data_IF_873314430586
#
_entry.id   IF_873314430586
#
_cell.length_a   1.000
_cell.length_b   1.000
_cell.length_c   1.000
_cell.angle_alpha   90.00
_cell.angle_beta   90.00
_cell.angle_gamma   90.00
#
_symmetry.space_group_name_H-M   'P 1'
#
loop_
_entity.id
_entity.type
_entity.pdbx_description
1 polymer ?
#
# COMPACT_ATOMS: atom_id res chain seq x y z
N UNK A 1 -21.94 -8.74 24.98
CA UNK A 1 -21.41 -7.13 24.72
C UNK A 1 -19.95 -7.59 24.73
N UNK A 2 -19.43 -7.63 23.25
CA UNK A 2 -18.11 -8.04 22.75
C UNK A 2 -17.41 -6.59 22.52
N UNK A 3 -16.67 -6.19 23.51
CA UNK A 3 -15.98 -5.52 23.01
C UNK A 3 -14.72 -5.51 22.56
N UNK A 4 -15.47 -5.09 21.26
CA UNK A 4 -13.86 -5.29 19.72
C UNK A 4 -12.49 -4.09 20.09
N UNK A 5 -12.20 -4.29 21.20
CA UNK A 5 -10.91 -3.46 22.01
C UNK A 5 -9.67 -3.29 21.03
N UNK A 6 -9.51 -4.56 19.68
CA UNK A 6 -8.88 -3.98 19.53
C UNK A 6 -7.80 -3.80 18.46
N UNK A 7 -8.80 -2.92 17.46
CA UNK A 7 -8.26 -2.06 16.94
C UNK A 7 -7.22 -0.63 17.20
N UNK A 8 -6.52 -0.63 17.90
CA UNK A 8 -5.60 0.27 18.28
C UNK A 8 -5.31 1.32 17.14
N UNK A 9 -4.24 0.82 16.04
CA UNK A 9 -3.93 1.59 15.03
C UNK A 9 -3.77 0.68 13.51
N UNK A 10 -4.01 -0.28 13.75
CA UNK A 10 -4.42 -1.77 12.78
C UNK A 10 -4.97 -2.48 12.64
N UNK A 11 -5.63 -2.99 11.73
CA UNK A 11 -6.99 -3.66 11.76
C UNK A 11 -6.20 -4.65 10.39
N UNK A 12 -5.88 -5.92 10.70
CA UNK A 12 -5.59 -6.89 9.71
C UNK A 12 -7.19 -7.87 9.04
N UNK A 13 -7.58 -7.31 7.91
CA UNK A 13 -8.63 -7.75 7.06
C UNK A 13 -8.37 -9.49 6.56
N UNK A 14 -9.30 -10.62 6.52
CA UNK A 14 -9.19 -11.74 5.75
C UNK A 14 -10.29 -12.21 5.44
N UNK A 15 -10.03 -13.74 5.62
CA UNK A 15 -11.30 -14.60 5.33
C UNK A 15 -12.02 -14.79 6.27
N UNK A 16 -11.25 -14.98 7.86
CA UNK A 16 -12.23 -15.29 9.02
C UNK A 16 -11.16 -14.44 10.02
N UNK A 17 -12.64 -14.41 10.36
CA UNK A 17 -12.08 -13.52 12.12
C UNK A 17 -11.28 -14.65 13.28
N UNK A 18 -10.29 -14.27 13.75
CA UNK A 18 -9.41 -14.76 14.61
C UNK A 18 -8.70 -14.40 15.67
N UNK A 19 -9.40 -15.07 16.83
CA UNK A 19 -9.28 -14.60 18.19
C UNK A 19 -8.03 -15.28 19.30
N UNK A 20 -7.17 -14.63 19.46
CA UNK A 20 -6.04 -15.21 20.42
C UNK A 20 -5.97 -14.97 21.80
N UNK A 21 -7.61 -14.47 22.33
CA UNK A 21 -7.85 -13.63 23.44
C UNK A 21 -8.26 -12.06 23.15
N UNK A 22 -7.53 -12.02 21.81
CA UNK A 22 -7.28 -10.25 21.21
C UNK A 22 -7.66 -10.64 19.41
N UNK A 23 -8.21 -10.10 19.59
CA UNK A 23 -8.68 -9.94 17.91
C UNK A 23 -7.25 -9.90 17.25
N UNK A 24 -7.39 -10.52 16.52
CA UNK A 24 -5.73 -10.86 15.64
C UNK A 24 -6.06 -10.56 13.88
N UNK A 25 -7.52 -11.18 13.91
CA UNK A 25 -7.64 -11.04 12.29
C UNK A 25 -9.39 -10.17 12.39
N UNK A 26 -9.67 -9.59 11.57
CA UNK A 26 -11.11 -9.88 11.43
C UNK A 26 -11.45 -10.33 9.89
N UNK A 27 -12.52 -11.23 9.99
CA UNK A 27 -13.25 -11.97 9.18
C UNK A 27 -13.87 -10.91 8.07
N UNK A 28 -13.57 -10.52 6.24
CA UNK A 28 -14.26 -9.71 6.04
C UNK A 28 -15.60 -9.79 5.75
N UNK A 29 -16.26 -10.87 6.26
CA UNK A 29 -17.69 -11.23 6.16
C UNK A 29 -18.36 -10.62 7.54
N UNK A 30 -17.43 -10.62 8.57
CA UNK A 30 -18.18 -10.10 9.82
C UNK A 30 -18.17 -8.69 9.71
N UNK A 31 -17.60 -7.73 8.32
CA UNK A 31 -17.87 -6.34 8.60
C UNK A 31 -19.07 -6.11 7.85
N UNK A 32 -20.54 -5.69 9.05
CA UNK A 32 -21.50 -5.37 8.56
C UNK A 32 -21.44 -3.86 9.15
N UNK A 33 -23.39 -3.06 8.83
CA UNK A 33 -22.77 -1.72 9.12
C UNK A 33 -22.37 -1.36 10.75
N UNK A 34 -22.59 -1.78 11.56
CA UNK A 34 -22.28 -1.78 13.09
C UNK A 34 -20.89 -1.86 13.07
N UNK A 35 -19.92 -2.85 12.49
CA UNK A 35 -18.33 -2.53 12.51
C UNK A 35 -17.65 -1.64 11.47
N UNK A 36 -18.44 -1.02 10.07
CA UNK A 36 -18.04 -0.06 9.56
C UNK A 36 -17.69 1.24 10.51
N UNK A 37 -19.44 1.30 11.22
CA UNK A 37 -19.25 2.58 11.97
C UNK A 37 -17.92 2.68 12.90
N UNK A 38 -18.21 1.34 13.64
CA UNK A 38 -16.87 1.45 15.29
C UNK A 38 -15.46 1.91 14.19
N UNK A 39 -15.30 1.33 12.96
CA UNK A 39 -14.15 0.96 12.32
C UNK A 39 -13.65 2.80 12.09
N UNK A 40 -15.22 3.54 11.20
CA UNK A 40 -14.94 4.64 11.02
C UNK A 40 -14.53 5.94 11.88
N UNK A 41 -15.74 5.61 13.05
CA UNK A 41 -14.89 6.69 13.72
C UNK A 41 -13.86 6.04 15.14
N UNK A 42 -12.94 5.03 14.74
CA UNK A 42 -11.97 5.24 15.55
C UNK A 42 -11.10 5.38 15.17
N UNK A 43 -10.52 6.97 15.69
CA UNK A 43 -9.61 8.18 15.39
C UNK A 43 -8.01 7.47 15.60
N UNK A 44 -8.16 6.32 16.16
CA UNK A 44 -6.63 5.71 16.41
C UNK A 44 -6.05 4.96 15.71
N UNK A 45 -6.87 4.25 14.48
CA UNK A 45 -6.99 3.34 13.44
C UNK A 45 -6.15 4.66 12.15
N UNK A 46 -5.09 3.84 11.83
CA UNK A 46 -4.25 4.57 10.73
C UNK A 46 -3.54 3.54 9.54
N UNK A 47 -3.93 2.36 10.04
CA UNK A 47 -3.75 1.08 8.94
C UNK A 47 -4.65 0.26 8.76
N UNK A 48 -5.29 -0.33 7.42
CA UNK A 48 -5.86 -1.38 7.23
C UNK A 48 -5.04 -2.60 6.30
N UNK A 49 -4.60 -3.32 6.69
CA UNK A 49 -3.74 -4.59 6.37
C UNK A 49 -4.81 -5.77 5.95
N UNK A 50 -3.90 -6.13 4.63
CA UNK A 50 -4.29 -7.63 4.38
C UNK A 50 -2.73 -8.82 4.08
N UNK A 51 -3.01 -10.06 3.72
CA UNK A 51 -1.92 -10.74 4.03
C UNK A 51 -2.02 -11.87 2.55
N UNK A 52 -3.45 -11.56 2.10
CA UNK A 52 -3.59 -12.16 0.81
C UNK A 52 -4.41 -11.62 0.03
N UNK A 53 -5.08 -12.65 -0.97
CA UNK A 53 -5.84 -11.96 -2.13
C UNK A 53 -7.23 -12.32 -1.33
N UNK A 54 -8.05 -11.42 -1.38
CA UNK A 54 -9.66 -11.13 -1.10
C UNK A 54 -10.50 -11.10 -2.73
N UNK A 55 -11.59 -11.46 -1.95
CA UNK A 55 -13.07 -11.56 -3.41
C UNK A 55 -12.80 -9.86 -3.07
N UNK A 56 -13.90 -9.56 -4.46
CA UNK A 56 -13.94 -7.76 -4.30
C UNK A 56 -15.19 -7.35 -3.50
N UNK A 57 -15.92 -8.50 -2.80
CA UNK A 57 -17.16 -7.97 -1.77
C UNK A 57 -16.09 -7.31 -0.64
N UNK A 58 -14.80 -7.96 -0.22
CA UNK A 58 -14.17 -7.36 0.55
C UNK A 58 -13.44 -5.92 0.63
N UNK A 59 -12.72 -5.90 -0.77
CA UNK A 59 -12.46 -4.33 -1.15
C UNK A 59 -13.10 -3.84 -1.38
N UNK A 60 -14.88 -3.78 -1.44
CA UNK A 60 -15.85 -3.27 -1.62
C UNK A 60 -16.24 -2.30 -0.13
N UNK A 61 -15.92 -3.35 0.57
CA UNK A 61 -16.24 -2.89 2.49
C UNK A 61 -15.12 -2.05 2.67
N UNK A 62 -13.62 -2.69 2.58
CA UNK A 62 -12.53 -1.35 2.99
C UNK A 62 -12.28 0.04 2.45
N UNK A 63 -13.15 -0.25 0.32
CA UNK A 63 -13.17 1.36 0.07
C UNK A 63 -14.40 1.75 0.54
N UNK A 64 -15.56 1.42 0.97
CA UNK A 64 -16.58 2.15 2.09
C UNK A 64 -15.58 2.78 3.32
N UNK A 65 -15.04 2.34 3.90
CA UNK A 65 -13.88 2.59 4.80
C UNK A 65 -12.84 3.69 4.36
N UNK A 66 -12.07 3.80 3.45
CA UNK A 66 -11.68 4.78 2.66
C UNK A 66 -12.57 6.10 2.33
N UNK A 67 -13.29 5.57 1.75
CA UNK A 67 -14.45 6.87 1.65
C UNK A 67 -14.37 7.83 2.69
N UNK A 68 -14.49 7.40 3.48
CA UNK A 68 -14.87 8.28 4.78
C UNK A 68 -13.55 8.89 5.69
N UNK A 69 -12.64 7.80 5.51
CA UNK A 69 -11.42 7.57 5.95
C UNK A 69 -10.23 7.64 5.28
N UNK A 70 -9.85 8.55 4.24
CA UNK A 70 -8.88 8.74 2.99
C UNK A 70 -7.56 8.82 3.89
N UNK A 71 -7.34 9.18 5.41
CA UNK A 71 -6.36 9.35 5.96
C UNK A 71 -6.02 7.91 6.35
N UNK A 72 -6.55 6.96 6.54
CA UNK A 72 -6.02 5.51 6.61
C UNK A 72 -4.82 5.05 5.65
N UNK A 73 -4.17 4.73 6.43
CA UNK A 73 -3.08 3.72 5.02
C UNK A 73 -3.68 2.26 5.10
N UNK A 74 -3.78 2.04 3.56
CA UNK A 74 -3.98 0.53 3.29
C UNK A 74 -2.74 -0.26 2.82
N UNK A 75 -2.64 -1.45 3.34
CA UNK A 75 -1.24 -2.02 3.36
C UNK A 75 -1.19 -3.52 2.97
N UNK A 76 -0.64 -3.34 1.70
CA UNK A 76 -0.59 -5.27 1.31
C UNK A 76 0.80 -5.81 2.40
N UNK A 77 0.82 -6.57 3.38
CA UNK A 77 1.88 -7.18 3.67
C UNK A 77 2.37 -8.58 3.73
N UNK A 78 3.14 -9.16 3.72
CA UNK A 78 3.76 -10.46 3.28
C UNK A 78 2.78 -11.28 2.34
N UNK A 79 2.68 -10.62 1.52
CA UNK A 79 2.34 -11.69 0.39
C UNK A 79 3.31 -12.75 0.11
N UNK A 80 3.28 -13.96 0.70
CA UNK A 80 4.33 -15.01 0.60
C UNK A 80 3.87 -16.01 0.12
N UNK A 81 3.01 -16.43 -0.86
CA UNK A 81 2.58 -17.34 -1.48
C UNK A 81 2.15 -17.35 -2.78
N UNK A 82 2.14 -15.73 -3.18
CA UNK A 82 2.08 -15.73 -5.00
C UNK A 82 3.36 -15.73 -5.72
N UNK A 83 3.34 -16.33 -6.15
CA UNK A 83 4.68 -16.56 -7.13
C UNK A 83 4.76 -15.21 -8.60
N UNK A 84 3.42 -14.51 -8.79
CA UNK A 84 3.23 -13.32 -9.14
C UNK A 84 2.33 -12.41 -8.49
N UNK A 85 2.39 -11.54 -7.89
CA UNK A 85 1.07 -10.86 -7.02
C UNK A 85 0.98 -9.69 -8.23
N UNK A 86 -0.20 -10.01 -8.85
CA UNK A 86 -1.04 -9.22 -9.25
C UNK A 86 -1.79 -8.15 -8.88
N UNK A 87 -1.86 -6.97 -8.18
CA UNK A 87 -2.25 -5.54 -7.49
C UNK A 87 -3.85 -5.15 -8.30
N UNK A 88 -3.98 -5.83 -9.42
CA UNK A 88 -5.23 -5.25 -10.39
C UNK A 88 -6.52 -5.05 -9.44
N UNK A 89 -6.62 -5.60 -8.53
CA UNK A 89 -7.40 -5.93 -7.72
C UNK A 89 -7.88 -3.91 -6.77
N UNK A 90 -7.05 -4.01 -6.61
CA UNK A 90 -6.59 -2.44 -5.96
C UNK A 90 -8.04 -1.05 -6.77
N UNK A 91 -7.79 -1.34 -8.22
CA UNK A 91 -8.83 -0.74 -8.91
C UNK A 91 -10.34 -0.72 -8.23
N UNK A 92 -10.67 -1.31 -7.32
CA UNK A 92 -11.76 -2.00 -6.92
C UNK A 92 -11.77 -1.32 -5.72
N UNK A 93 -10.97 -0.32 -5.16
CA UNK A 93 -10.90 1.16 -3.86
C UNK A 93 -10.03 2.06 -4.30
N UNK A 94 -10.86 2.87 -4.94
CA UNK A 94 -10.95 4.04 -6.16
C UNK A 94 -10.76 4.89 -4.89
N UNK A 95 -11.54 5.04 -3.69
CA UNK A 95 -11.07 6.27 -2.88
C UNK A 95 -9.69 6.06 -2.08
N UNK A 96 -9.01 4.68 -1.85
CA UNK A 96 -7.70 4.97 -1.64
C UNK A 96 -6.52 5.81 -1.85
N UNK A 97 -6.17 6.76 -1.16
CA UNK A 97 -5.34 7.69 -1.14
C UNK A 97 -4.09 7.43 -0.47
N UNK A 98 -3.54 6.45 -0.14
CA UNK A 98 -2.29 6.18 0.93
C UNK A 98 -1.97 3.99 0.62
N UNK A 99 -1.09 4.05 0.24
CA UNK A 99 -1.27 2.49 0.21
C UNK A 99 0.45 2.03 0.48
N UNK A 100 1.04 1.29 1.34
CA UNK A 100 2.17 0.42 1.49
C UNK A 100 1.63 -0.51 0.94
N UNK A 101 3.10 -0.84 0.26
CA UNK A 101 3.20 -2.75 -0.31
C UNK A 101 4.39 -3.05 0.63
N UNK A 102 4.44 -4.31 1.23
CA UNK A 102 5.68 -4.53 1.94
C UNK A 102 5.73 -6.20 1.69
N UNK A 103 5.64 -6.20 0.59
CA UNK A 103 6.38 -7.73 -0.15
C UNK A 103 7.86 -8.27 -0.17
N UNK A 104 7.96 -8.53 0.94
CA UNK A 104 8.89 -9.42 1.23
C UNK A 104 9.28 -11.03 1.05
N UNK A 105 9.37 -11.65 -0.10
CA UNK A 105 9.84 -12.78 -0.83
C UNK A 105 10.85 -12.82 -1.69
N UNK A 106 12.15 -13.06 -0.86
CA UNK A 106 13.29 -13.26 -1.88
C UNK A 106 13.34 -14.72 -2.11
N UNK A 107 12.72 -15.34 -2.31
CA UNK A 107 13.14 -17.14 -2.62
C UNK A 107 12.92 -17.32 -4.49
N UNK A 108 12.26 -16.45 -4.60
CA UNK A 108 11.94 -16.03 -6.37
C UNK A 108 12.12 -15.37 -7.36
N UNK A 109 13.08 -15.16 -8.04
CA UNK A 109 13.70 -14.79 -9.18
C UNK A 109 12.31 -14.37 -10.30
N UNK A 110 11.13 -14.61 -9.43
CA UNK A 110 9.93 -14.93 -10.44
C UNK A 110 8.85 -14.02 -10.28
N UNK A 111 8.82 -13.21 -9.31
CA UNK A 111 7.95 -12.65 -8.82
C UNK A 111 7.60 -11.30 -9.56
N UNK A 112 7.05 -11.33 -10.08
CA UNK A 112 6.50 -10.00 -11.09
C UNK A 112 5.46 -9.30 -10.69
N UNK A 113 5.73 -8.29 -9.73
CA UNK A 113 4.32 -7.38 -9.75
C UNK A 113 4.45 -6.43 -10.44
N UNK A 114 2.60 -6.43 -10.61
CA UNK A 114 1.98 -6.05 -11.91
C UNK A 114 1.62 -4.61 -11.24
N UNK A 115 2.23 -3.54 -11.13
CA UNK A 115 2.57 -2.23 -10.71
C UNK A 115 1.59 -1.17 -11.69
N UNK A 116 0.94 -1.60 -12.74
CA UNK A 116 0.49 -1.01 -13.56
C UNK A 116 -0.70 0.11 -13.49
N UNK A 117 -1.49 -0.78 -12.76
CA UNK A 117 -2.83 -0.27 -11.76
C UNK A 117 -2.67 0.69 -11.17
N UNK A 118 -1.47 1.05 -10.84
CA UNK A 118 -0.88 2.29 -9.55
C UNK A 118 -0.88 3.64 -10.03
N UNK A 119 -1.23 3.52 -11.69
CA UNK A 119 -1.20 4.59 -12.49
C UNK A 119 -2.58 5.20 -12.72
N UNK A 120 -3.63 4.19 -12.38
CA UNK A 120 -5.79 4.70 -12.59
C UNK A 120 -5.63 4.94 -10.91
N UNK A 121 -5.02 4.99 -10.06
CA UNK A 121 -5.25 5.74 -8.72
C UNK A 121 -4.83 6.79 -8.33
N UNK A 122 -5.57 7.61 -7.56
CA UNK A 122 -5.20 9.08 -7.15
C UNK A 122 -5.14 8.76 -6.27
N UNK A 123 -3.51 8.07 -5.60
CA UNK A 123 -2.60 8.50 -4.32
C UNK A 123 -2.26 9.54 -3.92
N UNK A 124 -1.99 10.05 -2.89
CA UNK A 124 -1.53 10.57 -2.28
C UNK A 124 -0.14 10.45 -1.80
N UNK A 125 -0.17 8.92 -1.20
CA UNK A 125 1.08 8.33 -0.47
C UNK A 125 1.31 6.96 -0.96
N UNK A 126 2.59 6.72 -1.51
CA UNK A 126 2.81 5.30 -1.88
C UNK A 126 3.93 4.83 -1.07
N UNK A 127 4.33 3.94 -0.18
CA UNK A 127 5.09 3.43 0.43
C UNK A 127 5.60 1.99 -0.24
N UNK A 128 6.65 1.69 -0.71
CA UNK A 128 7.30 0.20 -1.28
C UNK A 128 8.41 -0.32 -0.58
N UNK A 129 8.20 -1.34 0.18
CA UNK A 129 9.17 -2.08 0.52
C UNK A 129 9.27 -3.52 -0.43
N UNK A 130 9.44 -3.40 -1.41
CA UNK A 130 9.38 -4.71 -2.32
C UNK A 130 10.96 -4.77 -2.56
N UNK A 131 11.74 -6.06 -1.95
CA UNK A 131 13.32 -6.29 -2.67
C UNK A 131 13.53 -6.84 -4.08
N UNK A 132 12.48 -7.44 -4.45
CA UNK A 132 12.73 -8.10 -5.61
C UNK A 132 12.19 -7.21 -6.79
N UNK A 133 11.64 -6.21 -6.84
CA UNK A 133 11.16 -4.81 -7.62
C UNK A 133 12.47 -4.47 -8.95
N UNK A 134 12.47 -5.09 -9.92
CA UNK A 134 13.44 -4.91 -11.06
C UNK A 134 13.22 -3.50 -11.70
N UNK A 135 12.22 -2.92 -11.82
CA UNK A 135 11.88 -1.87 -12.20
C UNK A 135 10.55 -0.52 -11.82
N UNK A 136 10.96 0.45 -11.79
CA UNK A 136 10.55 1.57 -11.60
C UNK A 136 9.78 2.81 -12.57
N UNK A 137 9.58 1.93 -13.58
CA UNK A 137 8.96 3.28 -14.67
C UNK A 137 7.55 3.65 -14.03
N UNK A 138 7.23 2.51 -13.66
CA UNK A 138 5.59 2.85 -12.82
C UNK A 138 5.21 3.89 -12.64
N UNK A 139 6.57 4.54 -11.81
CA UNK A 139 6.31 5.99 -11.02
C UNK A 139 6.32 7.35 -11.95
N UNK A 140 6.37 6.67 -13.11
CA UNK A 140 6.30 8.24 -14.12
C UNK A 140 4.92 7.86 -14.63
N UNK A 141 3.75 7.34 -13.90
CA UNK A 141 2.47 7.63 -14.65
C UNK A 141 1.69 7.46 -13.04
N UNK A 142 2.01 7.64 -11.81
CA UNK A 142 1.22 7.98 -10.30
C UNK A 142 0.39 9.58 -10.80
N UNK A 143 -0.76 9.33 -9.53
CA UNK A 143 -1.61 10.54 -9.90
C UNK A 143 -0.25 11.68 -9.41
N UNK A 144 -0.59 12.95 -10.25
CA UNK A 144 0.32 14.16 -9.62
C UNK A 144 -0.53 14.42 -8.49
N UNK A 145 -1.34 14.58 -7.34
CA UNK A 145 -1.60 14.23 -6.44
C UNK A 145 -0.98 14.15 -5.50
N UNK A 146 0.19 13.16 -5.58
CA UNK A 146 1.28 12.54 -4.62
C UNK A 146 2.05 13.43 -3.68
N UNK A 147 1.85 13.21 -3.04
CA UNK A 147 2.27 13.90 -1.55
C UNK A 147 3.85 13.06 -0.72
N UNK A 148 3.75 11.44 -1.45
CA UNK A 148 4.55 11.50 -0.09
C UNK A 148 4.80 10.23 -1.03
N UNK A 149 6.55 9.71 -1.25
CA UNK A 149 6.89 8.97 -1.65
C UNK A 149 8.08 8.00 -1.23
N UNK A 150 7.79 6.72 -0.99
CA UNK A 150 9.35 6.25 0.09
C UNK A 150 9.52 5.12 -0.97
N UNK A 151 10.63 4.53 -0.93
CA UNK A 151 10.59 3.44 -2.25
C UNK A 151 11.91 2.66 -1.56
N UNK A 152 11.94 1.48 -0.89
CA UNK A 152 12.95 0.86 -0.51
C UNK A 152 13.92 0.01 -1.52
N UNK A 153 14.44 0.49 -2.36
CA UNK A 153 14.92 -0.41 -3.45
C UNK A 153 16.64 -0.82 -2.86
N UNK A 154 16.72 -1.13 -1.66
CA UNK A 154 17.72 -1.98 -1.04
C UNK A 154 17.81 -3.28 -1.65
N UNK A 155 17.63 -3.33 -3.06
CA UNK A 155 17.76 -4.54 -3.56
C UNK A 155 18.87 -5.58 -3.70
N UNK A 156 18.99 -6.94 -3.25
CA UNK A 156 19.87 -7.86 -3.51
C UNK A 156 20.45 -7.84 -4.60
N UNK A 157 19.90 -7.76 -5.78
CA UNK A 157 19.93 -7.50 -7.11
C UNK A 157 20.85 -6.56 -8.27
N UNK A 158 21.42 -7.02 -9.27
CA UNK A 158 21.66 -6.12 -9.95
C UNK A 158 21.27 -4.99 -10.59
N UNK A 159 21.51 -3.76 -9.96
CA UNK A 159 21.67 -2.26 -10.61
C UNK A 159 20.30 -2.11 -11.02
N UNK A 160 19.26 -2.22 -10.08
CA UNK A 160 17.81 -0.89 -10.61
C UNK A 160 17.98 -0.33 -10.41
N UNK A 161 18.00 1.05 -12.00
CA UNK A 161 18.45 2.16 -11.92
C UNK A 161 16.68 2.93 -11.68
N UNK A 162 16.55 3.59 -10.25
CA UNK A 162 15.60 5.03 -10.09
C UNK A 162 15.98 5.99 -10.85
N UNK A 163 15.00 6.54 -11.85
CA UNK A 163 15.90 7.82 -12.86
C UNK A 163 14.95 8.67 -11.51
N UNK A 164 15.45 9.84 -11.18
CA UNK A 164 14.86 10.63 -10.51
C UNK A 164 14.53 11.84 -11.54
N UNK A 165 14.63 11.75 -11.96
CA UNK A 165 13.82 12.94 -13.34
C UNK A 165 12.32 12.93 -13.43
N UNK A 166 12.12 10.98 -13.00
CA UNK A 166 10.47 10.87 -13.18
C UNK A 166 9.84 11.54 -12.26
N UNK A 167 10.59 12.04 -11.12
CA UNK A 167 10.36 12.83 -9.67
C UNK A 167 9.70 14.19 -10.62
N UNK A 168 10.58 14.73 -10.91
CA UNK A 168 9.97 16.25 -11.69
C UNK A 168 8.41 16.71 -11.98
N UNK A 169 7.61 15.60 -12.27
CA UNK A 169 6.45 15.86 -12.70
C UNK A 169 5.71 16.35 -10.89
N UNK A 170 6.20 15.75 -9.95
CA UNK A 170 5.21 15.60 -8.41
C UNK A 170 5.50 17.41 -7.99
N UNK A 171 4.21 18.40 -7.90
CA UNK A 171 4.84 19.49 -7.49
C UNK A 171 4.21 19.86 -6.08
N UNK A 172 3.74 18.71 -5.73
CA UNK A 172 3.06 18.43 -4.49
C UNK A 172 3.57 17.74 -3.51
N UNK A 173 4.94 16.91 -3.68
CA UNK A 173 5.81 15.99 -3.41
C UNK A 173 6.27 16.66 -2.02
N UNK A 174 6.24 16.57 -1.01
CA UNK A 174 6.37 16.91 0.37
C UNK A 174 7.35 15.82 0.92
N UNK A 175 7.43 14.95 0.68
CA UNK A 175 8.13 13.74 1.58
C UNK A 175 8.89 12.77 0.28
N UNK A 176 10.04 12.66 0.03
CA UNK A 176 10.84 11.72 -0.58
C UNK A 176 11.66 10.81 0.51
N UNK A 177 11.97 9.42 0.34
CA UNK A 177 12.68 8.53 0.84
C UNK A 177 12.80 7.71 -0.27
N UNK A 178 14.18 7.53 -0.86
CA UNK A 178 14.80 6.57 -1.85
C UNK A 178 15.98 5.98 -0.95
N UNK A 179 15.68 4.10 -1.06
CA UNK A 179 16.58 3.66 -0.18
C UNK A 179 18.34 3.45 -1.45
N UNK A 180 18.83 3.05 -0.32
CA UNK A 180 20.88 3.29 -1.14
C UNK A 180 20.81 3.15 -3.00
N UNK A 181 20.36 2.40 -3.50
CA UNK A 181 20.73 1.85 -4.69
C UNK A 181 20.62 2.54 -5.46
N UNK A 182 21.24 2.75 -6.78
CA UNK A 182 21.22 3.17 -8.48
C UNK A 182 20.30 4.07 -8.45
N UNK A 183 20.68 4.98 -7.96
CA UNK A 183 19.81 6.73 -8.92
C UNK A 183 21.14 6.82 -9.56
N UNK A 184 19.51 7.49 -10.43
CA UNK A 184 20.16 7.97 -12.05
C UNK A 184 19.61 9.51 -11.76
N UNK A 185 20.46 10.34 -11.91
CA UNK A 185 20.19 11.87 -12.48
C UNK A 185 19.74 12.44 -11.13
N UNK A 186 20.67 12.29 -9.96
CA UNK A 186 20.51 12.06 -8.71
C UNK A 186 19.85 14.22 -8.00
N UNK A 187 21.14 14.51 -9.19
CA UNK A 187 21.38 16.31 -8.97
C UNK A 187 19.85 16.64 -9.19
N UNK A 188 18.87 15.97 -9.66
CA UNK A 188 17.80 16.31 -10.09
C UNK A 188 16.84 16.76 -8.74
N UNK A 189 16.71 16.00 -7.90
CA UNK A 189 16.48 16.24 -6.34
C UNK A 189 16.00 17.54 -6.14
N UNK A 190 17.36 18.19 -6.48
CA UNK A 190 17.71 19.54 -6.40
C UNK A 190 16.36 20.68 -6.66
N UNK A 191 15.25 19.92 -7.83
CA UNK A 191 14.71 20.28 -8.51
C UNK A 191 13.15 20.67 -8.13
N UNK A 192 13.00 19.24 -7.09
CA UNK A 192 11.81 19.28 -6.65
C UNK A 192 11.20 20.41 -5.80
N UNK A 193 9.90 20.74 -5.49
CA UNK A 193 9.49 21.56 -4.64
C UNK A 193 10.13 21.81 -3.37
N UNK A 194 9.97 22.88 -2.74
CA UNK A 194 10.70 23.19 -1.29
C UNK A 194 9.59 23.12 -0.20
#
# INVERSE_FOLDING_TARGET
>A
MGTYVCFDRHIHIGYETRTNGILSQLGYVDINEQMLNEIVNNKRLKCIQISECLPDEAYQKIDQILLVRPDITFRLFHFLNCQEIDVSFLKNMPHMKRLRIDCIDFKSNTNRINLSVLAELSLKSLRMECFDLIDYEFIQNLSDELEELLIMADTMGAGIRFDCTWLLKYKNLQTLWLGKKAKKNLEKINQLPK
#
